data_IF_470492327564
#
_entry.id   IF_470492327564
#
_cell.length_a   1.000
_cell.length_b   1.000
_cell.length_c   1.000
_cell.angle_alpha   90.00
_cell.angle_beta   90.00
_cell.angle_gamma   90.00
#
_symmetry.space_group_name_H-M   'P 1'
#
loop_
_entity.id
_entity.type
_entity.pdbx_description
1 polymer ?
#
# COMPACT_ATOMS: atom_id res chain seq x y z
N UNK A 1 19.60 -0.94 15.59
CA UNK A 1 19.41 0.05 16.38
C UNK A 1 19.69 -1.66 18.08
N UNK A 2 19.98 -1.30 18.98
CA UNK A 2 19.88 -2.19 20.40
C UNK A 2 18.62 -2.19 20.95
N UNK A 3 17.78 -3.21 20.63
CA UNK A 3 16.94 -2.90 21.59
C UNK A 3 16.70 -3.42 23.49
N UNK A 4 16.73 -3.04 24.19
CA UNK A 4 17.01 -3.38 25.89
C UNK A 4 16.45 -4.36 25.81
N UNK A 5 17.05 -4.77 26.89
CA UNK A 5 16.48 -6.07 27.95
C UNK A 5 15.32 -6.02 28.88
N UNK A 6 14.47 -4.87 28.54
CA UNK A 6 12.98 -5.28 29.42
C UNK A 6 12.33 -5.17 28.05
N UNK A 7 12.59 -4.88 26.78
CA UNK A 7 12.36 -4.69 25.72
C UNK A 7 11.86 -5.87 24.98
N UNK A 8 13.16 -6.55 24.67
CA UNK A 8 13.25 -8.07 24.31
C UNK A 8 12.47 -8.72 25.41
N UNK A 9 12.35 -9.01 26.92
CA UNK A 9 11.73 -9.59 27.67
C UNK A 9 10.26 -9.21 27.70
N UNK A 10 9.83 -8.22 27.07
CA UNK A 10 8.60 -8.26 26.97
C UNK A 10 7.84 -8.86 25.79
N UNK A 11 8.60 -8.86 24.50
CA UNK A 11 8.27 -8.92 23.46
C UNK A 11 8.26 -10.98 23.76
N UNK A 12 9.47 -11.94 24.26
CA UNK A 12 9.61 -13.01 24.54
C UNK A 12 8.22 -13.65 24.97
N UNK A 13 7.63 -12.58 25.93
CA UNK A 13 6.31 -13.36 26.71
C UNK A 13 5.36 -13.82 25.92
N UNK A 14 5.36 -12.51 24.59
CA UNK A 14 4.37 -12.94 23.26
C UNK A 14 4.84 -13.69 22.42
N UNK A 15 5.86 -13.83 22.20
CA UNK A 15 7.21 -14.56 20.79
C UNK A 15 5.74 -15.92 20.99
N UNK A 16 5.57 -16.27 19.60
CA UNK A 16 5.46 -18.06 19.36
C UNK A 16 6.93 -18.32 18.63
N UNK A 17 8.02 -18.85 18.81
CA UNK A 17 9.47 -19.09 18.05
C UNK A 17 8.70 -19.80 17.29
N UNK A 18 7.60 -21.49 17.20
CA UNK A 18 7.46 -22.15 16.40
C UNK A 18 6.78 -21.41 15.07
N UNK A 19 5.60 -20.59 15.28
CA UNK A 19 5.01 -20.22 14.39
C UNK A 19 5.99 -19.11 13.25
N UNK A 20 7.29 -18.32 14.15
CA UNK A 20 8.06 -17.26 13.31
C UNK A 20 9.23 -18.23 12.96
N UNK A 21 9.54 -19.34 13.06
CA UNK A 21 10.17 -20.14 12.53
C UNK A 21 10.18 -20.91 11.12
N UNK A 22 8.70 -21.42 11.53
CA UNK A 22 8.13 -21.68 10.25
C UNK A 22 8.22 -20.87 8.94
N UNK A 23 8.26 -19.62 9.06
CA UNK A 23 8.79 -18.70 8.36
C UNK A 23 9.84 -18.24 7.76
N UNK A 24 10.85 -18.82 8.20
CA UNK A 24 12.06 -18.40 7.66
C UNK A 24 12.23 -19.37 6.64
N UNK A 25 12.75 -18.81 5.61
CA UNK A 25 13.56 -19.98 3.96
C UNK A 25 14.86 -20.32 4.44
N UNK A 26 15.12 -20.65 6.03
CA UNK A 26 16.92 -20.89 5.99
C UNK A 26 17.13 -22.03 7.58
N UNK A 27 17.59 -22.60 7.57
CA UNK A 27 17.93 -23.70 8.57
C UNK A 27 18.71 -22.90 9.70
N UNK A 28 18.27 -22.38 10.70
CA UNK A 28 18.23 -22.16 12.36
C UNK A 28 19.77 -23.21 12.83
N UNK A 29 20.54 -22.36 13.35
CA UNK A 29 21.17 -23.34 14.54
C UNK A 29 21.31 -23.23 15.91
N UNK A 30 21.63 -24.42 16.02
CA UNK A 30 21.52 -24.52 17.96
C UNK A 30 21.92 -23.29 19.24
N UNK A 31 20.68 -22.52 19.91
CA UNK A 31 21.07 -21.54 20.29
C UNK A 31 20.29 -20.21 19.84
N UNK A 32 19.67 -20.67 18.38
CA UNK A 32 19.17 -18.99 17.94
C UNK A 32 18.50 -18.23 18.97
N UNK A 33 18.52 -17.38 18.80
CA UNK A 33 17.17 -16.37 19.67
C UNK A 33 16.39 -15.59 18.42
N UNK A 34 15.51 -16.30 18.28
CA UNK A 34 14.36 -16.31 17.66
C UNK A 34 13.52 -14.87 17.50
N UNK A 35 13.20 -14.38 18.74
CA UNK A 35 12.80 -13.52 19.45
C UNK A 35 13.67 -11.93 19.24
N UNK A 36 14.89 -12.42 19.40
CA UNK A 36 15.81 -11.27 19.23
C UNK A 36 16.19 -11.11 17.52
N UNK A 37 16.28 -12.14 16.84
CA UNK A 37 16.12 -12.30 15.45
C UNK A 37 15.70 -11.07 14.80
N UNK A 38 13.77 -11.68 15.60
CA UNK A 38 12.42 -10.68 15.03
C UNK A 38 12.90 -9.16 15.43
N UNK A 39 13.14 -9.26 16.28
CA UNK A 39 13.20 -7.64 16.92
C UNK A 39 14.23 -6.81 16.05
N UNK A 40 15.25 -7.01 15.64
CA UNK A 40 16.28 -6.72 14.71
C UNK A 40 16.34 -6.54 13.25
N UNK A 41 15.34 -7.90 12.75
CA UNK A 41 15.33 -8.34 11.42
C UNK A 41 14.24 -8.70 11.04
N UNK A 42 13.30 -9.61 11.90
CA UNK A 42 11.85 -10.30 11.50
C UNK A 42 11.14 -9.12 10.84
N UNK A 43 10.91 -8.46 11.71
CA UNK A 43 10.09 -7.51 11.37
C UNK A 43 10.07 -6.23 10.33
N UNK A 44 10.87 -6.00 10.06
CA UNK A 44 11.65 -5.41 8.48
C UNK A 44 11.20 -7.06 7.23
N UNK A 45 11.36 -7.93 7.45
CA UNK A 45 11.08 -9.21 6.41
C UNK A 45 9.64 -8.86 6.25
N UNK A 46 8.76 -8.37 7.44
CA UNK A 46 7.36 -8.46 7.59
C UNK A 46 7.20 -10.02 8.00
N UNK A 47 8.07 -10.40 8.58
CA UNK A 47 7.59 -12.13 9.80
C UNK A 47 7.01 -11.77 10.96
N UNK A 48 5.86 -12.64 11.12
CA UNK A 48 4.81 -12.67 11.79
C UNK A 48 5.49 -13.27 13.35
N UNK A 49 5.25 -12.55 14.21
CA UNK A 49 6.21 -12.74 15.75
C UNK A 49 5.15 -13.93 16.22
N UNK A 50 4.14 -13.76 15.79
CA UNK A 50 3.13 -15.20 16.68
C UNK A 50 2.02 -14.83 15.52
N UNK A 51 0.87 -16.43 15.73
CA UNK A 51 -0.01 -16.53 14.90
C UNK A 51 -1.52 -15.11 15.17
N UNK A 52 -1.20 -14.76 16.05
CA UNK A 52 -2.32 -13.66 15.87
C UNK A 52 -2.04 -12.48 15.87
N UNK A 53 -0.53 -12.16 15.82
CA UNK A 53 -0.24 -10.81 15.11
C UNK A 53 0.57 -10.73 13.83
N UNK A 54 -0.48 -10.20 12.55
CA UNK A 54 0.62 -10.03 11.12
C UNK A 54 0.69 -8.39 11.45
N UNK A 55 2.49 -8.95 11.76
CA UNK A 55 3.31 -7.50 11.33
C UNK A 55 2.68 -6.45 10.16
N UNK A 56 2.76 -7.19 8.96
CA UNK A 56 2.10 -6.82 8.15
C UNK A 56 1.26 -5.69 8.23
N UNK A 57 0.14 -6.58 8.57
CA UNK A 57 -1.66 -5.67 8.98
C UNK A 57 -1.15 -4.41 9.73
N UNK A 58 -0.27 -4.76 11.33
CA UNK A 58 -0.13 -3.88 11.64
C UNK A 58 0.57 -2.59 11.51
N UNK A 59 1.28 -2.91 10.43
CA UNK A 59 1.96 -1.48 9.73
C UNK A 59 1.42 -0.82 8.63
N UNK A 60 0.26 -1.41 7.88
CA UNK A 60 -0.67 -0.99 6.91
C UNK A 60 -1.72 0.05 7.70
N UNK A 61 -2.68 -0.93 8.73
CA UNK A 61 -2.98 -0.05 9.76
C UNK A 61 -2.62 1.22 10.42
N UNK A 62 -1.72 0.95 10.37
CA UNK A 62 -0.48 2.06 11.38
C UNK A 62 0.70 2.82 10.87
N UNK A 63 0.45 3.55 9.79
CA UNK A 63 1.45 3.77 8.60
C UNK A 63 2.24 4.92 9.14
N UNK A 64 1.77 5.74 10.30
CA UNK A 64 2.86 6.60 10.80
C UNK A 64 3.62 5.75 11.46
N UNK A 65 3.48 4.34 11.89
CA UNK A 65 4.67 4.20 12.88
C UNK A 65 6.15 3.57 11.80
N UNK A 66 5.48 3.34 10.89
CA UNK A 66 6.90 2.94 9.34
C UNK A 66 7.85 3.95 9.49
N UNK A 67 7.69 5.02 9.49
CA UNK A 67 9.12 6.09 9.39
C UNK A 67 9.81 6.38 10.64
N UNK A 68 8.92 5.90 11.44
CA UNK A 68 9.76 5.84 13.19
C UNK A 68 10.52 4.74 13.30
N UNK A 69 10.73 3.71 12.35
CA UNK A 69 11.50 2.39 12.08
C UNK A 69 11.18 1.80 13.51
N UNK A 70 10.02 1.82 14.16
CA UNK A 70 9.43 1.34 15.53
C UNK A 70 8.93 0.01 15.50
N UNK A 71 9.49 -1.48 16.24
CA UNK A 71 9.29 -2.70 16.17
C UNK A 71 7.72 -2.55 16.46
N UNK A 72 7.10 -3.17 15.09
CA UNK A 72 5.48 -2.99 15.37
C UNK A 72 5.07 -4.05 16.66
N UNK A 73 5.05 -5.06 16.52
CA UNK A 73 4.96 -5.63 18.02
C UNK A 73 5.15 -5.34 19.16
N UNK A 74 6.64 -4.81 19.58
CA UNK A 74 6.46 -3.93 20.89
C UNK A 74 5.84 -2.74 20.99
N UNK A 75 5.67 -2.08 19.85
CA UNK A 75 4.55 -0.71 20.14
C UNK A 75 3.12 -1.45 20.30
N UNK A 76 2.66 -2.31 19.26
CA UNK A 76 1.36 -2.63 19.85
C UNK A 76 1.66 -3.22 21.32
N UNK A 77 2.58 -4.00 21.73
CA UNK A 77 2.57 -4.54 23.26
C UNK A 77 2.50 -3.36 24.55
N UNK A 78 3.11 -2.20 23.79
CA UNK A 78 3.58 -0.86 24.91
C UNK A 78 1.97 -0.21 25.00
N UNK A 79 1.32 -0.04 23.48
CA UNK A 79 0.66 1.20 23.06
C UNK A 79 -0.45 0.75 22.44
N UNK A 80 -0.61 0.06 21.64
CA UNK A 80 -1.58 -0.04 20.68
C UNK A 80 -2.71 -1.13 20.72
N UNK A 81 -2.12 -2.24 21.92
CA UNK A 81 -3.31 -3.33 23.31
C UNK A 81 -3.84 -2.17 23.79
N UNK A 82 -3.80 -0.94 24.89
CA UNK A 82 -3.93 -0.22 25.26
C UNK A 82 -5.43 0.60 24.82
N UNK A 83 -4.97 0.93 23.37
CA UNK A 83 -5.43 1.60 22.36
C UNK A 83 -6.67 1.12 21.60
N UNK A 84 -6.53 -0.15 21.69
CA UNK A 84 -7.10 -0.86 20.79
C UNK A 84 -7.05 -1.39 19.72
N UNK A 85 -5.93 -1.38 19.33
CA UNK A 85 -5.61 -1.24 17.81
C UNK A 85 -5.62 -2.51 17.24
N UNK A 86 -5.92 -2.79 16.20
CA UNK A 86 -6.34 -4.30 15.63
C UNK A 86 -4.83 -5.01 14.94
N UNK A 87 -4.50 -6.33 15.42
CA UNK A 87 -3.23 -7.31 14.75
C UNK A 87 -3.62 -7.98 13.87
N UNK A 88 -4.65 -8.24 13.35
CA UNK A 88 -5.48 -9.44 12.18
C UNK A 88 -4.39 -10.60 12.63
N UNK A 89 -5.32 -12.05 12.37
CA UNK A 89 -4.96 -13.24 11.69
C UNK A 89 -5.67 -13.59 10.72
N UNK A 90 -5.29 -14.97 10.21
CA UNK A 90 -5.92 -15.07 8.91
C UNK A 90 -7.33 -15.88 9.11
N UNK A 91 -7.69 -16.23 10.71
CA UNK A 91 -8.96 -16.58 11.17
C UNK A 91 -9.62 -15.42 11.56
N UNK A 92 -9.57 -14.45 11.24
CA UNK A 92 -10.77 -13.66 11.90
C UNK A 92 -11.87 -13.29 11.05
N UNK A 93 -13.31 -13.53 11.58
CA UNK A 93 -14.42 -13.81 11.07
C UNK A 93 -14.81 -12.02 10.69
N UNK A 94 -13.93 -11.43 10.87
CA UNK A 94 -14.99 -10.02 9.66
C UNK A 94 -14.27 -10.24 8.56
N UNK A 95 -12.87 -10.57 8.36
CA UNK A 95 -12.30 -10.52 7.36
C UNK A 95 -12.78 -12.17 6.30
N UNK A 96 -13.03 -13.51 7.13
CA UNK A 96 -13.71 -13.94 6.10
C UNK A 96 -15.46 -13.60 5.96
N UNK A 97 -16.09 -13.07 6.79
CA UNK A 97 -17.26 -12.17 5.88
C UNK A 97 -16.87 -11.38 4.69
N UNK A 98 -16.28 -10.14 4.96
CA UNK A 98 -15.74 -9.48 3.66
C UNK A 98 -15.24 -10.21 2.42
N UNK A 99 -14.62 -11.26 2.59
CA UNK A 99 -13.89 -12.08 1.26
C UNK A 99 -15.47 -13.27 0.80
N UNK A 100 -15.75 -13.94 1.63
CA UNK A 100 -17.47 -14.32 1.24
C UNK A 100 -18.20 -13.52 0.33
N UNK A 101 -18.30 -11.64 1.00
CA UNK A 101 -19.51 -11.24 0.15
C UNK A 101 -19.08 -10.46 -1.16
N UNK A 102 -17.11 -10.31 -1.03
CA UNK A 102 -16.76 -9.79 -2.40
C UNK A 102 -16.58 -11.24 -3.37
N UNK A 103 -16.77 -12.46 -2.98
CA UNK A 103 -16.04 -13.56 -3.98
C UNK A 103 -16.54 -13.47 -4.82
N UNK A 104 -18.46 -13.39 -5.36
CA UNK A 104 -18.51 -13.78 -7.02
C UNK A 104 -18.12 -12.21 -7.82
N UNK A 105 -17.77 -10.93 -6.72
CA UNK A 105 -17.15 -9.95 -7.80
C UNK A 105 -15.57 -9.90 -8.22
N UNK A 106 -14.84 -10.28 -7.33
CA UNK A 106 -13.86 -10.43 -7.48
C UNK A 106 -12.90 -11.37 -8.76
N UNK A 107 -11.44 -10.83 -8.72
CA UNK A 107 -11.15 -11.31 -10.04
C UNK A 107 -9.87 -12.15 -9.49
N UNK A 108 -9.72 -13.77 -9.03
CA UNK A 108 -8.52 -13.85 -8.40
C UNK A 108 -7.38 -13.88 -9.59
N UNK A 109 -7.63 -14.70 -10.47
CA UNK A 109 -6.69 -14.79 -11.62
C UNK A 109 -5.61 -13.32 -12.20
N UNK A 110 -7.00 -12.21 -12.48
CA UNK A 110 -6.12 -11.07 -12.64
C UNK A 110 -5.60 -10.21 -11.10
N UNK A 111 -5.71 -10.53 -10.00
CA UNK A 111 -4.94 -10.54 -9.10
C UNK A 111 -3.92 -10.99 -8.31
N UNK A 112 -3.51 -12.47 -8.84
CA UNK A 112 -2.33 -13.19 -8.68
C UNK A 112 -1.75 -12.80 -9.93
N UNK A 113 -2.07 -12.69 -11.32
CA UNK A 113 -1.23 -11.75 -11.77
C UNK A 113 -0.19 -10.70 -11.94
N UNK A 114 -1.16 -10.06 -11.32
CA UNK A 114 -0.74 -8.92 -11.11
C UNK A 114 0.43 -8.22 -9.77
N UNK A 115 -0.24 -9.40 -8.73
CA UNK A 115 0.30 -8.85 -7.12
C UNK A 115 0.99 -10.11 -6.48
N UNK A 116 1.26 -11.47 -6.84
CA UNK A 116 1.00 -12.44 -7.05
C UNK A 116 2.55 -12.99 -6.04
N UNK A 117 3.50 -11.88 -7.06
CA UNK A 117 4.64 -11.94 -6.26
C UNK A 117 4.97 -11.20 -4.64
N UNK A 118 3.81 -10.50 -3.76
CA UNK A 118 3.58 -9.62 -3.00
C UNK A 118 2.50 -9.87 -1.98
N UNK A 119 1.74 -10.91 -2.39
CA UNK A 119 0.62 -11.50 -1.82
C UNK A 119 0.79 -12.09 -0.31
N UNK A 120 0.15 -12.24 0.91
CA UNK A 120 0.51 -12.55 1.78
C UNK A 120 0.04 -13.76 2.10
N UNK A 121 -1.67 -14.16 1.53
CA UNK A 121 -2.36 -15.53 1.89
C UNK A 121 -2.40 -15.76 0.31
N UNK A 122 -1.21 -16.50 0.21
CA UNK A 122 -1.20 -17.27 -1.61
C UNK A 122 -2.19 -18.41 -1.76
N UNK A 123 -2.64 -19.05 -1.01
CA UNK A 123 -3.70 -20.42 -1.37
C UNK A 123 -5.02 -19.64 -1.59
N UNK A 124 -5.13 -18.43 -1.08
CA UNK A 124 -6.64 -17.57 -1.01
C UNK A 124 -6.44 -16.19 -1.46
N UNK A 125 -6.58 -15.79 -2.53
CA UNK A 125 -6.20 -14.34 -3.17
C UNK A 125 -7.50 -13.80 -2.82
N UNK A 126 -8.65 -14.04 -2.83
CA UNK A 126 -10.08 -13.32 -1.88
C UNK A 126 -9.64 -13.06 -0.93
N UNK A 127 -9.17 -14.12 0.03
CA UNK A 127 -8.93 -13.33 1.72
C UNK A 127 -7.67 -13.06 1.92
N UNK A 128 -6.63 -12.94 0.93
CA UNK A 128 -5.81 -12.02 0.86
C UNK A 128 -5.74 -10.82 0.28
N UNK A 129 -6.88 -10.40 -0.59
CA UNK A 129 -7.41 -8.59 -0.78
C UNK A 129 -8.09 -8.27 0.43
N UNK A 130 -9.26 -9.48 0.99
CA UNK A 130 -10.25 -8.82 1.77
C UNK A 130 -9.28 -8.43 3.40
N UNK A 131 -8.32 -9.28 3.31
CA UNK A 131 -7.23 -8.71 4.56
C UNK A 131 -5.84 -7.91 4.23
N UNK A 132 -5.48 -7.74 3.31
CA UNK A 132 -4.51 -6.72 2.84
C UNK A 132 -4.40 -6.00 2.06
N UNK A 133 -5.00 -6.62 0.50
CA UNK A 133 -5.16 -6.43 -0.76
C UNK A 133 -5.84 -4.82 -0.73
N UNK A 134 -6.82 -4.76 -0.26
CA UNK A 134 -7.60 -3.37 0.16
C UNK A 134 -7.02 -1.75 0.50
N UNK A 135 -6.25 -2.81 2.13
CA UNK A 135 -5.40 -1.31 2.31
C UNK A 135 -4.17 -0.95 1.64
N UNK A 136 -3.23 -2.06 1.13
CA UNK A 136 -2.68 -1.18 0.06
C UNK A 136 -3.02 -0.45 -1.17
N UNK A 137 -4.64 -0.57 -1.70
CA UNK A 137 -5.24 0.10 -2.69
C UNK A 137 -5.17 -0.32 -3.97
N UNK A 138 -4.98 -2.34 -3.92
CA UNK A 138 -4.93 -2.78 -4.79
C UNK A 138 -5.93 -3.15 -5.33
N UNK A 139 -6.04 -3.09 -6.87
CA UNK A 139 -7.22 -3.72 -7.89
C UNK A 139 -7.95 -5.16 -7.46
N UNK A 140 -9.21 -5.19 -6.94
CA UNK A 140 -9.21 -6.44 -7.17
C UNK A 140 -9.77 -7.31 -8.75
N UNK A 141 -10.03 -6.71 -9.14
CA UNK A 141 -10.07 -6.57 -10.73
C UNK A 141 -9.58 -5.49 -11.73
N UNK A 142 -9.71 -5.94 -13.49
CA UNK A 142 -9.32 -5.09 -14.29
C UNK A 142 -9.88 -3.43 -14.49
N UNK A 143 -11.30 -3.70 -13.73
CA UNK A 143 -11.99 -2.53 -14.41
C UNK A 143 -12.44 -2.27 -12.70
N UNK A 144 -12.30 -2.31 -11.90
CA UNK A 144 -12.17 -2.01 -10.63
C UNK A 144 -11.10 -0.82 -10.23
N UNK A 145 -10.94 0.26 -10.30
CA UNK A 145 -9.86 1.00 -9.64
C UNK A 145 -10.16 1.75 -8.32
N UNK A 146 -9.78 1.06 -7.15
CA UNK A 146 -10.16 1.32 -5.53
C UNK A 146 -9.71 3.07 -5.35
N UNK A 147 -8.51 3.75 -6.05
CA UNK A 147 -8.43 5.05 -5.79
C UNK A 147 -9.51 6.07 -6.72
N UNK A 148 -9.53 5.52 -8.06
CA UNK A 148 -10.88 6.57 -8.87
C UNK A 148 -11.80 5.80 -7.91
N UNK A 149 -12.68 5.44 -6.96
CA UNK A 149 -13.95 4.80 -7.24
C UNK A 149 -13.75 6.05 -5.62
N UNK A 150 -12.79 6.34 -4.89
CA UNK A 150 -13.03 6.73 -3.78
C UNK A 150 -13.09 8.18 -3.64
N UNK A 151 -12.17 8.87 -4.72
CA UNK A 151 -11.62 10.18 -4.88
C UNK A 151 -12.95 10.42 -6.26
N UNK A 152 -13.72 9.42 -6.52
CA UNK A 152 -15.43 10.28 -7.68
C UNK A 152 -16.50 9.84 -7.13
N UNK A 153 -16.00 9.37 -5.32
CA UNK A 153 -17.13 9.37 -4.60
C UNK A 153 -17.13 9.96 -3.30
N UNK A 154 -17.23 11.32 -3.26
CA UNK A 154 -16.81 11.84 -2.01
C UNK A 154 -17.77 11.80 -0.41
N UNK A 155 -18.90 10.92 -0.95
CA UNK A 155 -19.22 10.24 0.56
C UNK A 155 -18.81 9.32 1.16
N UNK A 156 -17.60 9.22 0.50
CA UNK A 156 -17.05 7.42 0.80
C UNK A 156 -15.58 7.65 1.19
N UNK A 157 -15.16 9.09 1.21
CA UNK A 157 -14.20 9.72 1.99
C UNK A 157 -13.91 9.68 3.69
N UNK A 158 -13.96 8.30 4.27
CA UNK A 158 -13.94 7.83 5.82
C UNK A 158 -12.88 7.10 6.18
N UNK A 159 -12.51 6.93 7.20
CA UNK A 159 -11.14 6.01 7.41
C UNK A 159 -11.93 4.71 7.46
N UNK A 160 -10.47 3.57 6.92
CA UNK A 160 -11.22 2.60 6.61
C UNK A 160 -12.13 2.21 6.06
N UNK A 161 -12.36 2.84 5.07
CA UNK A 161 -13.28 2.31 3.56
C UNK A 161 -12.84 0.72 2.87
N UNK A 162 -14.16 0.26 2.80
CA UNK A 162 -13.67 -1.09 1.92
C UNK A 162 -13.96 -0.61 0.39
N UNK A 163 -13.63 -0.12 -0.31
CA UNK A 163 -14.01 0.00 -1.68
C UNK A 163 -14.75 -0.60 -2.37
N UNK A 164 -14.03 -1.60 -2.66
CA UNK A 164 -14.83 -3.21 -3.53
C UNK A 164 -15.99 -3.53 -2.80
N UNK A 165 -15.77 -3.74 -1.58
CA UNK A 165 -17.16 -4.23 -0.63
C UNK A 165 -18.25 -2.81 -0.48
N UNK A 166 -17.69 -2.10 -0.70
CA UNK A 166 -19.06 -1.06 -0.84
C UNK A 166 -19.64 -1.49 -2.56
N UNK A 167 -19.20 -1.12 -3.40
CA UNK A 167 -19.29 -1.28 -4.47
C UNK A 167 -19.98 -2.52 -5.18
N UNK A 168 -19.21 -3.60 -4.37
CA UNK A 168 -20.30 -5.05 -4.50
C UNK A 168 -21.76 -5.07 -3.34
N UNK A 169 -22.09 -4.16 -2.74
CA UNK A 169 -23.21 -3.70 -1.63
C UNK A 169 -24.11 -3.08 -2.52
N UNK A 170 -23.36 -2.07 -2.40
CA UNK A 170 -24.18 -0.81 -3.16
C UNK A 170 -23.82 -0.20 -4.19
N UNK A 171 -22.73 0.07 -4.55
CA UNK A 171 -22.43 1.24 -6.00
C UNK A 171 -22.61 0.56 -7.06
N UNK A 172 -22.94 -0.80 -7.74
CA UNK A 172 -23.72 -1.68 -8.99
C UNK A 172 -24.85 -0.95 -8.99
N UNK A 173 -26.14 -1.10 -7.85
CA UNK A 173 -27.27 -0.52 -7.88
C UNK A 173 -27.47 0.92 -8.29
N UNK A 174 -26.50 1.61 -7.49
CA UNK A 174 -26.06 3.07 -7.37
C UNK A 174 -26.17 3.68 -8.87
N UNK A 175 -25.29 2.61 -9.59
CA UNK A 175 -24.71 3.52 -11.08
C UNK A 175 -23.38 4.01 -10.64
N UNK A 176 -22.81 3.86 -9.54
CA UNK A 176 -21.44 4.42 -9.36
C UNK A 176 -20.41 3.36 -10.45
N UNK A 177 -19.50 4.60 -11.12
CA UNK A 177 -18.61 3.75 -12.33
C UNK A 177 -17.41 3.33 -11.10
N UNK A 178 -17.21 1.84 -11.40
CA UNK A 178 -15.76 1.65 -10.84
C UNK A 178 -14.71 1.90 -11.00
N UNK A 179 -14.50 2.48 -12.14
CA UNK A 179 -12.91 2.82 -12.84
C UNK A 179 -13.31 4.03 -13.91
N UNK A 180 -12.29 4.69 -14.26
CA UNK A 180 -12.20 5.02 -16.15
C UNK A 180 -12.13 4.06 -16.64
N UNK A 181 -12.73 4.62 -17.86
CA UNK A 181 -12.11 4.12 -18.90
C UNK A 181 -10.88 3.82 -19.58
N UNK A 182 -10.02 4.88 -18.70
CA UNK A 182 -8.44 4.56 -18.89
C UNK A 182 -8.04 3.72 -18.16
N UNK A 183 -8.09 2.20 -18.23
CA UNK A 183 -7.10 0.94 -17.21
C UNK A 183 -6.17 0.43 -18.01
N UNK A 184 -6.13 0.61 -19.24
CA UNK A 184 -5.15 0.23 -20.59
C UNK A 184 -3.76 0.90 -20.02
N UNK A 185 -3.85 2.70 -19.88
CA UNK A 185 -2.72 3.43 -20.24
C UNK A 185 -2.03 3.73 -19.01
N UNK A 186 -3.00 3.38 -17.84
CA UNK A 186 -1.84 3.95 -16.41
C UNK A 186 -1.18 2.74 -15.94
N UNK A 187 -1.22 1.10 -16.26
CA UNK A 187 -0.70 0.71 -16.02
C UNK A 187 0.58 0.53 -17.06
N UNK A 188 1.05 0.46 -18.21
CA UNK A 188 1.74 0.71 -18.76
C UNK A 188 3.24 1.62 -17.89
N UNK A 189 2.80 3.36 -17.85
CA UNK A 189 3.15 3.78 -16.50
C UNK A 189 3.42 3.98 -15.43
N UNK A 190 2.48 3.28 -15.02
CA UNK A 190 2.73 2.61 -13.17
C UNK A 190 4.29 1.88 -12.65
N UNK A 191 4.82 1.26 -14.03
CA UNK A 191 6.28 0.34 -13.53
C UNK A 191 7.34 1.41 -14.04
N UNK A 192 6.93 2.69 -15.10
CA UNK A 192 7.97 3.77 -15.11
C UNK A 192 8.06 4.25 -14.23
N UNK A 193 7.25 4.84 -13.69
CA UNK A 193 6.86 5.78 -12.43
C UNK A 193 7.26 5.42 -10.93
N UNK A 194 7.13 4.20 -10.43
CA UNK A 194 7.08 3.53 -9.45
C UNK A 194 8.52 3.42 -8.93
N UNK A 195 9.68 3.15 -9.67
CA UNK A 195 10.79 3.35 -8.68
C UNK A 195 11.36 4.86 -8.61
N UNK A 196 10.85 6.02 -9.14
CA UNK A 196 10.94 6.99 -8.88
C UNK A 196 10.09 7.93 -8.10
N UNK A 197 8.20 7.57 -7.58
CA UNK A 197 7.49 8.08 -7.04
C UNK A 197 7.86 8.12 -5.24
N UNK A 198 8.21 9.34 -4.79
CA UNK A 198 8.34 9.28 -3.22
C UNK A 198 6.68 9.88 -2.79
N UNK A 199 6.42 8.47 -2.07
CA UNK A 199 5.08 8.61 -1.67
C UNK A 199 4.71 9.33 -0.68
N UNK A 200 5.72 9.95 0.22
CA UNK A 200 5.37 10.88 1.45
C UNK A 200 5.53 11.89 1.43
N UNK A 201 6.31 12.48 0.21
CA UNK A 201 6.57 13.53 -0.02
C UNK A 201 5.37 13.89 -1.36
N UNK A 202 5.27 12.90 -1.95
CA UNK A 202 3.71 13.28 -2.45
C UNK A 202 2.64 13.85 -1.55
N UNK A 203 2.02 12.70 -0.73
CA UNK A 203 1.02 13.02 0.18
C UNK A 203 1.33 13.97 0.40
N UNK A 204 2.10 14.07 0.91
CA UNK A 204 2.32 15.70 1.85
C UNK A 204 2.40 16.95 1.14
N UNK A 205 2.18 17.10 0.16
CA UNK A 205 1.52 18.21 -1.36
C UNK A 205 0.15 18.02 -1.20
N UNK A 206 -1.10 16.85 -1.20
CA UNK A 206 -2.47 17.69 -1.52
C UNK A 206 -3.43 17.33 -0.47
N UNK A 207 -2.91 16.95 0.31
CA UNK A 207 -3.72 17.59 1.73
C UNK A 207 -3.60 16.86 3.23
N UNK A 208 -3.53 17.43 3.87
CA UNK A 208 -3.60 16.06 5.22
C UNK A 208 -5.36 15.34 5.42
N UNK A 209 -6.13 15.89 4.78
CA UNK A 209 -7.79 15.25 4.65
C UNK A 209 -7.54 13.86 4.49
N UNK A 210 -6.33 13.72 3.40
CA UNK A 210 -6.25 12.24 2.82
C UNK A 210 -5.71 11.31 3.21
N UNK A 211 -4.78 11.65 4.72
CA UNK A 211 -4.23 10.67 5.35
C UNK A 211 -5.26 9.52 6.00
N UNK A 212 -5.23 8.46 6.07
CA UNK A 212 -6.02 7.34 6.77
C UNK A 212 -6.59 6.68 5.32
N UNK A 213 -6.63 7.15 4.07
CA UNK A 213 -7.01 6.06 2.83
C UNK A 213 -6.11 5.33 2.45
N UNK A 214 -7.16 4.35 2.04
CA UNK A 214 -6.36 3.01 1.75
C UNK A 214 -5.81 3.36 0.26
N UNK A 215 -5.58 3.75 -0.43
CA UNK A 215 -5.37 3.79 -1.92
C UNK A 215 -3.95 4.11 -2.08
N UNK A 216 -3.92 3.74 -3.91
CA UNK A 216 -2.41 3.74 -4.39
C UNK A 216 -2.49 4.65 -4.82
N UNK A 217 -1.08 5.57 -4.26
CA UNK A 217 -0.89 7.13 -4.41
C UNK A 217 -0.27 7.16 -5.78
N UNK A 218 0.57 6.30 -6.52
CA UNK A 218 0.31 5.98 -8.13
C UNK A 218 -0.42 6.43 -8.82
N UNK A 219 -1.63 5.96 -8.34
CA UNK A 219 -2.76 6.04 -9.43
C UNK A 219 -3.44 7.22 -9.22
N UNK A 220 -3.34 7.53 -7.65
CA UNK A 220 -3.74 9.10 -7.61
C UNK A 220 -3.21 10.18 -8.57
N UNK A 221 -1.59 9.81 -8.58
CA UNK A 221 -0.45 10.58 -9.08
C UNK A 221 -1.19 10.70 -10.74
N UNK A 222 -1.42 9.58 -11.26
CA UNK A 222 -1.89 9.65 -12.79
C UNK A 222 -3.18 9.84 -12.93
N UNK A 223 -4.11 9.29 -12.12
CA UNK A 223 -5.54 10.20 -12.31
C UNK A 223 -5.77 11.82 -12.42
N UNK A 224 -5.25 12.39 -11.23
CA UNK A 224 -5.76 13.69 -10.69
C UNK A 224 -3.91 14.31 -10.67
N UNK A 225 -3.01 13.74 -9.86
CA UNK A 225 -1.79 14.82 -9.31
C UNK A 225 -1.20 15.28 -10.10
N UNK A 226 -0.42 14.63 -11.23
CA UNK A 226 0.11 15.53 -12.69
C UNK A 226 -1.14 16.85 -13.05
N UNK A 227 -2.42 16.52 -13.25
CA UNK A 227 -3.01 17.88 -14.05
C UNK A 227 -2.77 18.74 -12.86
N UNK A 228 -3.04 18.42 -11.48
CA UNK A 228 -2.84 19.72 -10.33
C UNK A 228 -1.24 20.10 -10.31
N UNK A 229 -0.42 19.54 -11.10
CA UNK A 229 1.22 19.70 -11.18
C UNK A 229 1.49 19.67 -9.52
N UNK A 230 1.61 18.91 -9.07
CA UNK A 230 1.81 17.85 -7.72
C UNK A 230 2.96 17.24 -8.38
N UNK A 231 4.07 17.40 -7.66
CA UNK A 231 5.55 16.61 -8.24
C UNK A 231 4.94 15.25 -7.81
N UNK A 232 5.31 13.98 -7.73
CA UNK A 232 5.63 12.68 -7.86
C UNK A 232 7.20 12.43 -6.80
N UNK A 233 7.51 13.13 -7.00
CA UNK A 233 9.19 13.23 -6.31
C UNK A 233 9.91 14.60 -6.43
N UNK A 234 10.54 14.48 -5.71
CA UNK A 234 11.71 15.81 -5.45
C UNK A 234 12.68 15.91 -6.70
N UNK A 235 12.72 14.65 -7.67
CA UNK A 235 14.16 14.90 -8.43
C UNK A 235 13.26 15.29 -10.15
N UNK A 236 11.97 15.61 -9.95
CA UNK A 236 11.46 16.15 -11.09
C UNK A 236 10.35 17.18 -10.71
N UNK A 237 10.47 18.24 -11.61
CA UNK A 237 9.67 19.08 -11.07
C UNK A 237 8.50 19.36 -12.43
N UNK A 238 7.28 18.45 -12.08
CA UNK A 238 6.18 18.57 -13.03
C UNK A 238 5.65 19.84 -13.48
N UNK A 239 5.90 20.82 -12.54
CA UNK A 239 5.43 22.26 -13.12
C UNK A 239 6.05 23.02 -13.81
N UNK A 240 7.41 22.93 -13.50
CA UNK A 240 8.58 23.76 -14.66
C UNK A 240 8.73 22.75 -16.05
N UNK A 241 8.56 21.37 -15.85
CA UNK A 241 8.76 20.59 -17.02
C UNK A 241 8.07 20.84 -17.70
N UNK A 242 6.45 21.28 -17.84
CA UNK A 242 5.31 21.48 -18.31
C UNK A 242 4.86 22.88 -19.03
N UNK A 243 5.65 23.74 -17.92
CA UNK A 243 5.87 25.41 -18.51
C UNK A 243 6.82 25.50 -19.42
N UNK A 244 8.09 24.52 -19.34
CA UNK A 244 8.97 24.35 -20.54
C UNK A 244 9.28 23.54 -21.75
N UNK A 245 7.59 23.05 -21.71
CA UNK A 245 7.71 21.97 -22.99
C UNK A 245 5.92 22.48 -22.95
N UNK A 246 5.81 22.99 -23.84
CA UNK A 246 4.19 23.30 -24.08
C UNK A 246 3.63 22.34 -25.05
N UNK A 247 4.37 21.90 -26.09
CA UNK A 247 3.87 20.27 -26.48
C UNK A 247 3.07 19.60 -25.82
N UNK A 248 4.05 19.12 -24.52
CA UNK A 248 3.78 18.09 -23.32
C UNK A 248 2.16 18.53 -22.65
N UNK A 249 2.19 19.44 -22.50
CA UNK A 249 1.00 20.87 -21.72
C UNK A 249 -0.22 20.43 -22.53
N UNK A 250 0.11 20.82 -23.91
CA UNK A 250 -1.53 21.15 -25.08
C UNK A 250 -1.61 19.89 -25.15
N UNK A 251 -0.75 18.22 -25.47
CA UNK A 251 -0.89 17.19 -25.33
C UNK A 251 -1.61 16.53 -24.31
N UNK A 252 -1.59 17.22 -23.05
CA UNK A 252 -2.36 16.33 -21.67
C UNK A 252 -1.35 15.15 -21.77
N UNK A 253 -0.26 15.12 -21.62
CA UNK A 253 0.80 14.11 -21.34
C UNK A 253 1.59 14.21 -20.08
N UNK A 254 1.23 13.39 -19.33
CA UNK A 254 1.84 13.24 -17.98
C UNK A 254 3.33 13.46 -18.10
N UNK A 255 3.79 14.41 -17.62
CA UNK A 255 5.31 14.77 -17.55
C UNK A 255 6.10 13.99 -17.24
N UNK A 256 6.28 13.39 -16.28
CA UNK A 256 7.40 12.00 -15.52
C UNK A 256 7.30 10.87 -16.43
N UNK A 257 6.67 10.20 -17.09
CA UNK A 257 6.63 9.34 -17.99
C UNK A 257 7.31 9.76 -19.17
N UNK A 258 6.60 10.89 -19.48
CA UNK A 258 7.12 11.52 -21.11
C UNK A 258 8.37 11.34 -20.84
N UNK A 259 8.93 11.91 -19.90
CA UNK A 259 10.68 12.41 -19.54
C UNK A 259 11.37 11.14 -19.58
N UNK A 260 11.06 9.97 -18.77
CA UNK A 260 11.76 8.95 -18.90
C UNK A 260 11.47 8.44 -20.10
N UNK A 261 10.39 8.22 -20.37
CA UNK A 261 10.35 7.56 -22.21
C UNK A 261 11.22 8.22 -23.28
N UNK A 262 10.61 9.49 -23.79
CA UNK A 262 11.45 10.43 -24.37
C UNK A 262 12.64 11.47 -23.89
N UNK A 263 11.57 12.39 -22.92
CA UNK A 263 12.21 13.20 -22.85
C UNK A 263 13.92 13.37 -22.35
N UNK A 264 14.32 12.64 -21.82
CA UNK A 264 15.98 12.43 -21.68
C UNK A 264 16.38 12.28 -23.30
N UNK A 265 15.95 11.44 -24.01
CA UNK A 265 16.47 10.86 -25.44
C UNK A 265 16.64 12.39 -26.34
N UNK A 266 15.68 13.20 -26.21
CA UNK A 266 15.34 15.03 -26.96
C UNK A 266 16.27 15.56 -26.03
N UNK A 267 16.81 15.32 -25.12
CA UNK A 267 17.89 16.19 -24.82
C UNK A 267 16.99 17.59 -23.75
N UNK A 268 15.36 17.06 -23.12
CA UNK A 268 15.00 18.28 -22.00
C UNK A 268 15.55 17.92 -20.97
N UNK A 269 15.39 18.97 -19.65
CA UNK A 269 15.91 19.25 -18.57
C UNK A 269 14.87 17.89 -17.89
N UNK A 270 15.03 17.62 -16.72
CA UNK A 270 14.05 17.05 -16.08
C UNK A 270 13.28 18.30 -15.03
N UNK A 271 14.42 19.28 -14.40
CA UNK A 271 14.22 20.34 -13.39
C UNK A 271 14.34 19.45 -12.16
N UNK A 272 14.60 19.90 -10.73
CA UNK A 272 14.59 18.99 -9.65
C UNK A 272 13.94 19.80 -8.84
N UNK A 273 12.97 19.75 -7.94
CA UNK A 273 12.09 21.13 -7.25
C UNK A 273 13.25 21.67 -6.17
N UNK A 274 13.41 22.53 -6.17
CA UNK A 274 14.31 23.22 -5.17
C UNK A 274 15.27 23.48 -5.38
N UNK A 275 16.15 23.88 -5.98
CA UNK A 275 17.87 24.25 -5.53
C UNK A 275 17.93 25.91 -5.83
#
# INVERSE_FOLDING_TARGET
MFIKNRDLNLVRNHFDATHYLGQLDFEVGRGFDAAMHYCQKGWLRRLDPSGWFSTDYYLLSNPRIYPSQTNPFLHYLRVGRKKGLRTMFVEDPYVLGVAEEIKEGFDPDFYVEKYGHAITIKDDPTLDYAAFGYMRGWWPRADFCPTFYIFNNEDLMVDGLFPFLHYVQNGKTEGRAPSTEWTDKSTSKYGLIEPYFDTLYYVNQISESYHGLYVDWIDHYLLYGWKQKVNACRLFDSHKYLFMNLDIWKGEIEPLSHYLEFGMAEGRTRYKVGL
#
